data_IF_948046713743
#
_entry.id   IF_948046713743
#
_cell.length_a   1.000
_cell.length_b   1.000
_cell.length_c   1.000
_cell.angle_alpha   90.00
_cell.angle_beta   90.00
_cell.angle_gamma   90.00
#
_symmetry.space_group_name_H-M   'P 1'
#
loop_
_entity.id
_entity.type
_entity.pdbx_description
1 polymer ?
#
# COMPACT_ATOMS: atom_id res chain seq x y z
N UNK A 1 7.48 52.16 36.48
CA UNK A 1 6.52 50.80 35.76
C UNK A 1 7.06 50.52 34.46
N UNK A 2 8.10 49.38 33.66
CA UNK A 2 7.63 48.22 34.17
C UNK A 2 9.03 47.47 33.40
N UNK A 3 9.37 46.37 34.20
CA UNK A 3 10.53 45.60 33.70
C UNK A 3 10.31 44.85 33.19
N UNK A 4 10.28 44.88 31.86
CA UNK A 4 9.68 43.39 30.57
C UNK A 4 10.42 42.29 31.45
N UNK A 5 9.73 41.45 32.03
CA UNK A 5 10.84 40.07 32.50
C UNK A 5 10.90 38.95 30.76
N UNK A 6 12.00 39.06 30.20
CA UNK A 6 11.98 38.14 29.06
C UNK A 6 12.47 37.03 29.82
N UNK A 7 10.99 36.01 29.66
CA UNK A 7 11.57 34.51 29.72
C UNK A 7 12.28 34.09 28.56
N UNK A 8 13.57 33.91 29.44
CA UNK A 8 14.55 32.94 28.32
C UNK A 8 14.39 31.55 28.81
N UNK A 9 13.45 31.01 27.68
CA UNK A 9 13.17 29.65 27.63
C UNK A 9 14.74 28.87 27.44
N UNK A 10 15.01 28.01 27.99
CA UNK A 10 16.36 27.32 27.63
C UNK A 10 16.57 26.55 26.76
N UNK A 11 17.27 26.64 25.52
CA UNK A 11 17.83 26.26 24.29
C UNK A 11 17.24 24.77 24.64
N UNK A 12 17.58 24.31 25.56
CA UNK A 12 17.32 22.82 26.32
C UNK A 12 15.71 22.32 25.94
N UNK A 13 14.74 23.42 26.57
CA UNK A 13 13.97 22.96 26.48
C UNK A 13 12.96 22.79 25.01
N UNK A 14 13.42 24.01 24.41
CA UNK A 14 13.29 23.44 23.15
C UNK A 14 13.62 22.77 22.58
N UNK A 15 14.57 22.47 22.57
CA UNK A 15 15.00 20.99 21.93
C UNK A 15 14.43 19.90 22.28
N UNK A 16 14.19 19.95 24.05
CA UNK A 16 13.00 18.32 24.40
C UNK A 16 11.48 18.57 23.75
N UNK A 17 11.24 20.34 23.40
CA UNK A 17 9.77 20.17 22.58
C UNK A 17 9.93 19.84 21.23
N UNK A 18 10.91 20.42 20.49
CA UNK A 18 11.42 19.40 19.28
C UNK A 18 11.49 17.74 18.76
N UNK A 19 11.92 17.64 20.13
CA UNK A 19 12.30 16.46 20.23
C UNK A 19 10.62 15.56 21.00
N UNK A 20 10.08 16.22 21.62
CA UNK A 20 8.61 15.52 21.76
C UNK A 20 7.75 15.89 20.41
N UNK A 21 8.08 16.89 19.80
CA UNK A 21 7.19 17.42 18.75
C UNK A 21 7.70 16.20 17.24
N UNK A 22 8.61 15.55 17.28
CA UNK A 22 9.66 14.89 16.33
C UNK A 22 9.56 13.36 16.71
N UNK A 23 9.22 12.97 18.19
CA UNK A 23 8.73 11.68 18.55
C UNK A 23 6.86 11.69 18.36
N UNK A 24 5.97 12.70 18.42
CA UNK A 24 4.79 12.72 18.46
C UNK A 24 4.49 13.09 16.81
N UNK A 25 5.57 13.75 16.14
CA UNK A 25 5.11 13.80 14.56
C UNK A 25 5.64 12.11 13.81
N UNK A 26 6.18 11.36 14.42
CA UNK A 26 5.91 9.88 13.85
C UNK A 26 4.90 9.54 14.48
N UNK A 27 3.81 9.02 13.59
CA UNK A 27 3.26 8.17 13.88
C UNK A 27 3.50 6.71 14.55
N UNK A 28 3.46 6.27 16.00
CA UNK A 28 4.19 5.16 15.92
C UNK A 28 3.83 3.91 15.63
N UNK A 29 4.91 3.15 15.50
CA UNK A 29 4.56 1.71 15.14
C UNK A 29 3.94 0.71 15.92
N UNK A 30 3.10 0.17 15.34
CA UNK A 30 1.83 -0.66 16.11
C UNK A 30 3.15 -1.32 17.10
N UNK A 31 4.15 -1.92 16.85
CA UNK A 31 4.73 -2.94 17.75
C UNK A 31 5.67 -1.56 18.50
N UNK A 32 6.03 -0.78 18.94
CA UNK A 32 6.63 0.08 19.88
C UNK A 32 5.16 0.51 20.63
N UNK A 33 4.30 1.39 19.91
CA UNK A 33 2.41 1.02 20.70
C UNK A 33 2.60 0.46 21.71
N UNK A 34 2.48 -0.62 21.13
CA UNK A 34 2.28 -2.28 22.11
C UNK A 34 3.08 -2.26 23.28
N UNK A 35 4.35 -2.49 22.72
CA UNK A 35 5.14 -2.69 23.77
C UNK A 35 5.11 -1.76 24.83
N UNK A 36 4.99 -0.55 24.74
CA UNK A 36 4.75 0.38 25.47
C UNK A 36 3.42 0.46 26.36
N UNK A 37 2.65 -0.23 25.49
CA UNK A 37 1.50 -0.19 26.17
C UNK A 37 0.95 -1.60 27.29
N UNK A 38 2.04 -2.67 26.55
CA UNK A 38 2.73 -4.15 27.34
C UNK A 38 3.07 -3.33 28.58
N UNK A 39 4.14 -2.14 28.85
CA UNK A 39 4.85 -2.48 30.06
C UNK A 39 4.36 -1.31 31.34
N UNK A 40 2.87 -0.75 30.33
CA UNK A 40 2.32 0.43 31.23
C UNK A 40 0.83 -0.32 32.22
N UNK A 41 0.72 -0.36 33.35
CA UNK A 41 0.11 -1.30 34.84
C UNK A 41 -0.89 -0.65 34.29
N UNK A 42 -1.77 0.24 33.60
CA UNK A 42 -2.94 0.63 33.36
C UNK A 42 -3.67 0.16 32.21
N UNK A 43 -2.70 -0.16 31.46
CA UNK A 43 -2.65 -0.21 29.41
C UNK A 43 -2.50 -1.74 29.62
N UNK A 44 -2.02 -2.38 29.96
CA UNK A 44 -1.11 -3.71 29.87
C UNK A 44 -2.46 -4.86 29.97
N UNK A 45 -3.52 -4.71 30.94
CA UNK A 45 -4.59 -5.46 31.44
C UNK A 45 -5.52 -5.34 30.40
N UNK A 46 -6.02 -4.16 30.11
CA UNK A 46 -7.06 -3.40 29.00
C UNK A 46 -6.82 -4.43 27.19
N UNK A 47 -5.13 -4.56 27.52
CA UNK A 47 -4.53 -5.15 26.26
C UNK A 47 -4.61 -6.94 26.20
N UNK A 48 -4.79 -6.91 27.31
CA UNK A 48 -4.86 -8.52 27.65
C UNK A 48 -6.38 -8.86 27.19
N UNK A 49 -7.00 -8.26 27.85
CA UNK A 49 -8.32 -8.55 27.54
C UNK A 49 -9.36 -8.21 26.35
N UNK A 50 -8.67 -7.58 25.34
CA UNK A 50 -8.74 -6.89 24.29
C UNK A 50 -8.25 -8.37 23.73
N UNK A 51 -7.22 -8.75 23.63
CA UNK A 51 -6.37 -10.17 22.74
C UNK A 51 -7.52 -11.03 23.12
N UNK A 52 -8.00 -11.45 24.47
CA UNK A 52 -8.72 -12.35 24.66
C UNK A 52 -10.14 -12.24 23.90
N UNK A 53 -10.54 -11.00 23.57
CA UNK A 53 -12.06 -10.58 23.34
C UNK A 53 -12.12 -10.80 21.54
N UNK A 54 -11.22 -10.50 21.21
CA UNK A 54 -11.08 -10.73 18.83
C UNK A 54 -10.18 -12.01 18.90
N UNK A 55 -9.72 -13.15 19.60
CA UNK A 55 -9.48 -14.39 19.68
C UNK A 55 -10.86 -15.05 19.50
N UNK A 56 -10.60 -15.87 18.14
CA UNK A 56 -12.19 -16.40 17.74
C UNK A 56 -12.90 -17.92 19.04
N UNK A 57 -12.53 -17.72 20.26
CA UNK A 57 -13.50 -18.63 21.34
C UNK A 57 -12.93 -17.45 22.93
N UNK A 58 -12.89 -16.50 22.37
CA UNK A 58 -12.81 -14.77 23.73
C UNK A 58 -13.72 -15.02 24.68
N UNK A 59 -15.30 -14.81 23.64
CA UNK A 59 -16.07 -14.43 24.38
C UNK A 59 -16.40 -15.65 25.78
N UNK A 60 -16.11 -16.91 25.34
CA UNK A 60 -16.61 -17.94 26.15
C UNK A 60 -15.91 -18.47 27.00
N UNK A 61 -14.78 -17.54 26.96
CA UNK A 61 -13.46 -17.81 28.18
C UNK A 61 -13.62 -16.18 29.28
N UNK A 62 -14.44 -15.56 29.00
CA UNK A 62 -14.44 -14.05 29.64
C UNK A 62 -16.12 -14.71 30.68
N UNK A 63 -16.99 -15.24 30.29
CA UNK A 63 -18.10 -15.67 31.01
C UNK A 63 -19.02 -14.52 30.90
N UNK A 64 -20.33 -14.92 31.36
CA UNK A 64 -21.22 -13.51 31.17
C UNK A 64 -20.91 -12.55 31.72
N UNK A 65 -20.73 -11.76 30.73
CA UNK A 65 -20.15 -10.14 30.38
C UNK A 65 -19.85 -9.93 29.89
N UNK A 66 -18.77 -10.84 29.09
CA UNK A 66 -17.68 -10.54 28.01
C UNK A 66 -18.24 -9.62 27.63
N UNK A 67 -18.87 -9.39 27.04
CA UNK A 67 -19.42 -8.20 25.70
C UNK A 67 -18.98 -7.05 26.23
N UNK A 68 -19.68 -6.46 27.75
CA UNK A 68 -19.02 -5.48 27.91
C UNK A 68 -17.84 -5.44 28.63
N UNK A 69 -17.08 -6.48 29.17
CA UNK A 69 -15.17 -5.97 29.33
C UNK A 69 -14.37 -6.15 28.25
N UNK A 70 -15.36 -6.60 26.71
CA UNK A 70 -14.48 -5.95 25.85
C UNK A 70 -14.94 -4.81 25.30
N UNK A 71 -16.04 -4.65 25.47
CA UNK A 71 -16.30 -2.69 24.84
C UNK A 71 -15.58 -1.55 25.68
N UNK A 72 -15.35 -1.96 26.87
CA UNK A 72 -14.23 -1.46 28.11
C UNK A 72 -13.50 -1.18 27.61
N UNK A 73 -12.35 -2.45 27.73
CA UNK A 73 -11.10 -2.53 27.30
C UNK A 73 -10.90 -1.77 25.90
N UNK A 74 -11.62 -2.19 25.27
CA UNK A 74 -10.96 -0.95 23.88
C UNK A 74 -11.41 0.32 23.88
N UNK A 75 -12.72 0.70 24.41
CA UNK A 75 -13.09 2.52 24.80
C UNK A 75 -11.51 2.65 25.42
N UNK A 76 -11.04 2.57 26.58
CA UNK A 76 -9.98 3.05 27.35
C UNK A 76 -8.51 2.72 26.07
N UNK A 77 -8.15 1.70 25.24
CA UNK A 77 -7.23 1.59 24.44
C UNK A 77 -7.30 2.48 23.57
N UNK A 78 -8.67 3.18 22.79
CA UNK A 78 -8.42 4.49 21.78
C UNK A 78 -8.33 5.42 22.38
N UNK A 79 -8.06 5.83 23.92
CA UNK A 79 -7.43 6.69 24.73
C UNK A 79 -6.38 6.75 24.33
N UNK A 80 -5.71 5.63 24.27
CA UNK A 80 -4.07 5.55 24.37
C UNK A 80 -2.92 5.39 22.82
N UNK A 81 -1.89 5.85 22.96
CA UNK A 81 -1.39 5.70 21.66
C UNK A 81 -0.84 4.50 20.23
N UNK A 82 -1.69 3.46 21.33
CA UNK A 82 -2.11 2.55 20.47
C UNK A 82 -2.88 2.51 19.25
N UNK A 83 -4.03 3.96 19.51
CA UNK A 83 -5.17 4.38 18.53
C UNK A 83 -4.86 4.59 16.94
N UNK A 84 -4.00 5.47 16.81
CA UNK A 84 -3.09 6.15 15.76
C UNK A 84 -2.32 4.94 15.30
N UNK A 85 -1.44 4.32 16.00
CA UNK A 85 -0.37 3.29 15.74
C UNK A 85 -0.31 2.66 14.29
N UNK A 86 0.54 2.61 13.05
CA UNK A 86 0.39 2.25 11.89
C UNK A 86 1.42 1.48 11.90
N UNK A 87 1.69 0.91 10.69
CA UNK A 87 2.36 -0.36 10.58
C UNK A 87 3.44 0.09 8.97
N UNK A 88 4.31 -0.63 9.28
CA UNK A 88 5.00 -0.15 7.73
C UNK A 88 5.02 -1.67 6.87
N UNK A 89 5.14 -1.67 5.72
CA UNK A 89 5.12 -2.55 4.63
C UNK A 89 6.27 -3.45 4.87
N UNK A 90 6.40 -4.62 4.37
CA UNK A 90 7.77 -5.07 4.17
C UNK A 90 8.94 -5.41 5.37
N UNK A 91 8.17 -4.83 6.73
CA UNK A 91 8.83 -4.85 7.94
C UNK A 91 8.88 -6.24 8.85
N UNK A 92 9.87 -6.37 9.30
CA UNK A 92 10.07 -7.64 9.70
C UNK A 92 9.46 -8.28 10.69
N UNK A 93 8.20 -7.86 11.20
CA UNK A 93 7.21 -8.44 12.08
C UNK A 93 6.11 -8.19 11.45
N UNK A 94 5.42 -7.87 10.24
CA UNK A 94 4.69 -6.94 9.63
C UNK A 94 3.43 -7.95 9.93
N UNK A 95 3.22 -8.93 9.93
CA UNK A 95 1.95 -9.88 10.46
C UNK A 95 1.60 -9.36 11.84
N UNK A 96 2.70 -9.18 12.96
CA UNK A 96 2.74 -8.72 14.17
C UNK A 96 2.04 -7.50 14.50
N UNK A 97 2.66 -6.75 13.99
CA UNK A 97 1.96 -5.10 13.71
C UNK A 97 0.62 -5.01 13.45
N UNK A 98 0.08 -5.75 12.26
CA UNK A 98 -1.60 -5.61 11.74
C UNK A 98 -1.99 -6.73 12.70
N UNK A 99 -1.53 -7.39 13.54
CA UNK A 99 -2.51 -8.12 14.32
C UNK A 99 -2.59 -7.41 15.86
N UNK A 100 -1.83 -6.07 15.93
CA UNK A 100 -2.13 -5.61 17.14
C UNK A 100 -3.24 -4.30 16.67
N UNK A 101 -2.76 -3.64 15.17
CA UNK A 101 -3.51 -2.62 14.61
C UNK A 101 -5.22 -3.42 14.82
N UNK A 102 -5.08 -4.60 14.00
CA UNK A 102 -6.72 -4.97 13.84
C UNK A 102 -7.15 -5.44 14.95
N UNK A 103 -6.73 -6.18 16.30
CA UNK A 103 -7.12 -6.13 17.78
C UNK A 103 -7.80 -4.83 18.25
N UNK A 104 -7.40 -3.72 17.99
CA UNK A 104 -8.44 -2.22 18.16
C UNK A 104 -9.62 -1.83 17.06
N UNK A 105 -9.08 -2.43 15.76
CA UNK A 105 -10.06 -2.07 14.87
C UNK A 105 -11.36 -3.06 14.33
N UNK A 106 -11.10 -4.21 14.73
CA UNK A 106 -11.61 -5.30 14.44
C UNK A 106 -13.04 -5.60 15.45
N UNK A 107 -13.23 -5.17 16.36
CA UNK A 107 -14.01 -4.73 17.12
C UNK A 107 -15.26 -4.05 16.83
N UNK A 108 -16.43 -5.17 15.90
CA UNK A 108 -17.64 -4.99 14.93
C UNK A 108 -18.24 -5.05 16.26
N UNK A 109 -18.66 -3.57 17.08
CA UNK A 109 -19.95 -3.79 18.32
C UNK A 109 -20.83 -2.92 17.97
N UNK A 110 -20.68 -1.97 16.43
CA UNK A 110 -21.44 -1.01 16.24
C UNK A 110 -21.74 -1.07 15.17
N UNK A 111 -21.79 -1.92 13.73
CA UNK A 111 -22.09 -2.21 12.82
C UNK A 111 -21.95 -0.78 11.59
N UNK A 112 -21.37 0.58 12.45
CA UNK A 112 -19.98 1.27 11.47
C UNK A 112 -19.67 0.77 10.86
N UNK A 113 -19.39 0.04 9.63
CA UNK A 113 -18.45 0.15 8.62
C UNK A 113 -17.83 1.41 8.48
N UNK A 114 -17.32 2.11 9.09
CA UNK A 114 -16.37 3.33 8.71
C UNK A 114 -14.66 2.81 8.44
N UNK A 115 -14.50 2.46 7.07
CA UNK A 115 -14.07 2.15 6.33
C UNK A 115 -12.77 3.71 5.61
N UNK A 116 -12.64 4.44 7.30
CA UNK A 116 -11.93 5.73 6.77
C UNK A 116 -10.22 5.44 7.51
N UNK A 117 -9.75 4.14 7.65
CA UNK A 117 -8.47 3.98 8.31
C UNK A 117 -8.07 2.59 7.78
N UNK A 118 -6.97 2.50 7.50
CA UNK A 118 -6.28 1.52 7.19
C UNK A 118 -5.05 1.19 8.31
N UNK A 119 -4.37 -0.13 8.24
CA UNK A 119 -3.31 -0.15 9.35
C UNK A 119 -1.83 0.64 8.53
N UNK A 120 -1.61 0.93 7.10
CA UNK A 120 -0.14 1.10 6.87
C UNK A 120 0.34 2.42 7.00
N UNK A 121 0.96 2.48 7.09
CA UNK A 121 1.60 4.32 7.23
C UNK A 121 1.26 4.64 5.34
N UNK A 122 0.44 6.09 5.57
CA UNK A 122 1.11 6.67 3.61
C UNK A 122 2.64 6.99 3.95
N UNK A 123 3.07 6.94 2.35
CA UNK A 123 4.26 6.92 2.27
C UNK A 123 4.82 8.61 2.06
N UNK A 124 4.60 9.15 3.16
CA UNK A 124 5.00 10.59 2.96
C UNK A 124 6.35 10.57 2.80
N UNK A 125 7.12 11.29 1.39
CA UNK A 125 8.35 11.64 1.10
C UNK A 125 8.91 12.78 1.42
N UNK A 126 9.56 12.79 2.50
CA UNK A 126 10.42 13.51 2.91
C UNK A 126 11.29 14.33 1.24
N UNK A 127 11.19 15.94 1.33
CA UNK A 127 11.16 16.70 0.31
C UNK A 127 12.59 15.80 0.37
N UNK A 128 13.47 15.43 0.17
CA UNK A 128 14.97 14.74 -0.12
C UNK A 128 14.86 13.43 -0.64
N UNK A 129 13.46 12.92 -0.81
CA UNK A 129 13.40 12.53 -2.43
C UNK A 129 12.60 12.89 -3.33
N UNK A 130 12.06 14.16 -3.57
CA UNK A 130 11.64 14.68 -4.27
C UNK A 130 13.01 14.64 -5.66
N UNK A 131 14.09 14.74 -5.06
CA UNK A 131 15.42 15.42 -5.75
C UNK A 131 16.11 13.46 -6.57
N UNK A 132 15.55 12.57 -6.25
CA UNK A 132 15.72 11.46 -6.64
C UNK A 132 14.95 11.26 -7.70
N UNK A 133 14.43 11.88 -8.85
CA UNK A 133 13.99 11.14 -10.24
C UNK A 133 15.27 10.83 -10.49
N UNK A 134 15.54 9.50 -11.34
CA UNK A 134 16.59 8.50 -11.48
C UNK A 134 16.82 9.72 -13.10
N UNK A 135 17.66 10.38 -12.90
CA UNK A 135 18.22 10.73 -14.36
C UNK A 135 18.75 9.66 -15.04
N UNK A 136 17.19 9.43 -15.91
CA UNK A 136 17.55 8.57 -17.01
C UNK A 136 19.04 9.31 -18.23
N UNK A 137 19.98 8.75 -18.05
CA UNK A 137 20.83 8.95 -19.38
C UNK A 137 20.04 8.93 -20.21
N UNK A 138 19.48 10.14 -20.78
CA UNK A 138 19.52 10.28 -22.18
C UNK A 138 20.94 10.36 -23.13
N UNK A 139 21.05 8.94 -23.59
CA UNK A 139 22.10 8.92 -24.62
C UNK A 139 21.05 9.48 -25.65
N UNK A 140 21.62 10.78 -25.83
CA UNK A 140 21.15 11.09 -27.58
C UNK A 140 21.88 10.48 -28.17
N UNK A 141 20.97 9.42 -29.05
CA UNK A 141 21.59 8.58 -30.05
C UNK A 141 19.98 8.30 -30.20
N UNK A 142 19.14 8.23 -31.17
CA UNK A 142 17.65 8.77 -31.54
C UNK A 142 16.97 7.09 -31.76
N UNK A 143 15.98 6.63 -30.82
CA UNK A 143 15.11 5.57 -30.94
C UNK A 143 13.93 5.67 -30.78
N UNK A 144 13.35 6.30 -31.59
CA UNK A 144 11.47 6.34 -31.38
C UNK A 144 11.04 4.79 -31.68
N UNK A 145 11.81 4.01 -31.04
CA UNK A 145 11.38 2.80 -31.09
C UNK A 145 11.90 2.11 -30.47
N UNK A 146 11.83 2.02 -29.50
CA UNK A 146 12.41 0.98 -28.27
C UNK A 146 11.31 0.92 -26.90
N UNK A 147 10.99 0.13 -27.15
CA UNK A 147 9.75 -0.99 -26.29
C UNK A 147 10.23 -0.37 -24.62
N UNK A 148 8.82 0.43 -23.64
CA UNK A 148 9.23 1.10 -22.64
C UNK A 148 8.92 -0.01 -21.52
N UNK A 149 8.70 -1.13 -21.83
CA UNK A 149 8.60 -2.32 -20.19
C UNK A 149 10.07 -3.01 -20.86
N UNK A 150 10.91 -3.06 -22.19
CA UNK A 150 12.33 -3.46 -22.23
C UNK A 150 13.33 -2.66 -21.57
N UNK A 151 12.97 -1.28 -21.80
CA UNK A 151 13.84 0.03 -21.19
C UNK A 151 14.09 -0.24 -19.90
N UNK A 152 12.69 -0.54 -18.90
CA UNK A 152 12.28 -0.81 -17.86
C UNK A 152 13.37 -1.88 -17.35
N UNK A 153 13.12 -3.02 -17.84
CA UNK A 153 13.64 -4.43 -17.48
C UNK A 153 15.37 -4.40 -17.43
N UNK A 154 15.80 -3.31 -18.88
CA UNK A 154 16.89 -2.92 -18.46
C UNK A 154 17.74 -1.99 -17.56
N UNK A 155 16.89 -1.03 -16.92
CA UNK A 155 17.05 -0.56 -15.84
C UNK A 155 17.20 -1.39 -14.44
N UNK A 156 15.98 -2.01 -14.24
CA UNK A 156 16.15 -2.98 -13.39
C UNK A 156 17.18 -3.92 -12.97
N UNK A 157 18.04 -4.48 -14.63
CA UNK A 157 19.03 -5.27 -14.94
C UNK A 157 19.92 -4.38 -14.21
N UNK A 158 20.55 -2.92 -14.20
CA UNK A 158 21.65 -2.47 -13.39
C UNK A 158 21.55 -2.37 -12.66
N UNK A 159 20.34 -1.81 -11.49
CA UNK A 159 20.38 -1.91 -10.36
C UNK A 159 20.70 -3.27 -9.54
N UNK A 160 21.29 -3.25 -9.03
CA UNK A 160 22.07 -4.71 -7.91
C UNK A 160 20.55 -5.16 -7.36
N UNK A 161 19.74 -4.60 -6.60
CA UNK A 161 18.85 -4.75 -5.62
C UNK A 161 17.87 -5.28 -6.64
N UNK A 162 16.96 -4.56 -7.11
CA UNK A 162 16.00 -4.69 -8.32
C UNK A 162 16.43 -6.32 -9.22
N UNK A 163 17.67 -6.14 -9.91
CA UNK A 163 18.00 -7.05 -10.25
C UNK A 163 18.11 -8.44 -9.63
N UNK A 164 18.53 -8.87 -8.65
CA UNK A 164 18.73 -9.61 -7.36
C UNK A 164 17.18 -10.30 -7.11
N UNK A 165 16.33 -9.35 -6.67
CA UNK A 165 15.42 -9.83 -6.10
C UNK A 165 14.27 -10.12 -7.56
N UNK A 166 14.33 -9.46 -8.49
CA UNK A 166 14.06 -10.06 -9.56
C UNK A 166 14.61 -11.63 -10.55
N UNK A 167 15.61 -11.69 -10.54
CA UNK A 167 16.44 -13.16 -10.10
C UNK A 167 15.45 -13.91 -9.12
N UNK A 168 15.86 -13.49 -8.15
CA UNK A 168 14.70 -14.55 -6.55
C UNK A 168 13.56 -14.79 -7.24
N UNK A 169 12.43 -14.04 -7.53
CA UNK A 169 10.96 -14.13 -7.53
C UNK A 169 11.00 -15.06 -8.92
N UNK A 170 11.37 -14.83 -10.01
CA UNK A 170 11.50 -15.38 -11.25
C UNK A 170 12.32 -16.65 -10.93
N UNK A 171 12.98 -17.04 -10.28
CA UNK A 171 13.71 -18.67 -10.43
C UNK A 171 12.64 -19.34 -9.13
N UNK A 172 11.69 -18.46 -8.35
CA UNK A 172 11.01 -18.85 -7.55
C UNK A 172 9.41 -19.31 -8.00
N UNK A 173 9.27 -18.40 -9.31
CA UNK A 173 8.10 -19.18 -10.42
C UNK A 173 7.95 -19.87 -11.33
N UNK A 174 9.73 -20.08 -11.91
CA UNK A 174 9.64 -21.12 -12.75
C UNK A 174 9.81 -22.61 -12.29
N UNK A 175 10.75 -22.82 -11.10
CA UNK A 175 11.19 -23.48 -11.01
C UNK A 175 10.07 -24.56 -10.79
N UNK A 176 9.86 -25.86 -11.51
CA UNK A 176 8.88 -26.53 -11.20
C UNK A 176 9.11 -27.74 -9.54
N UNK A 177 8.02 -28.27 -9.51
CA UNK A 177 8.53 -28.88 -8.44
C UNK A 177 8.17 -30.09 -8.60
N UNK A 178 9.02 -31.27 -7.77
CA UNK A 178 9.46 -32.33 -7.90
C UNK A 178 8.22 -33.79 -8.25
N UNK A 179 7.32 -33.14 -7.55
CA UNK A 179 6.12 -33.86 -6.67
C UNK A 179 4.87 -33.65 -7.83
N UNK A 180 4.31 -32.40 -8.87
CA UNK A 180 3.27 -32.31 -9.34
C UNK A 180 3.25 -31.80 -10.66
N UNK A 181 5.11 -31.36 -10.73
CA UNK A 181 5.56 -31.01 -12.53
C UNK A 181 4.77 -29.08 -12.10
N UNK A 182 4.04 -28.63 -11.60
CA UNK A 182 3.80 -27.36 -11.60
C UNK A 182 4.66 -26.56 -10.29
N UNK A 183 4.44 -25.33 -10.40
CA UNK A 183 5.20 -24.40 -9.83
C UNK A 183 4.80 -24.34 -8.45
N UNK A 184 5.66 -24.06 -7.44
CA UNK A 184 5.58 -23.45 -5.61
C UNK A 184 4.83 -22.40 -5.83
N UNK A 185 3.83 -22.33 -5.95
CA UNK A 185 2.91 -21.12 -5.82
C UNK A 185 3.12 -20.13 -4.61
N UNK A 186 3.35 -20.82 -3.63
CA UNK A 186 3.29 -20.32 -2.03
C UNK A 186 4.49 -19.34 -2.01
N UNK A 187 5.55 -20.55 -2.40
CA UNK A 187 7.33 -19.74 -2.78
C UNK A 187 7.41 -18.34 -3.38
N UNK A 188 6.98 -18.43 -4.74
CA UNK A 188 6.70 -17.84 -6.17
C UNK A 188 5.99 -16.13 -5.53
N UNK A 189 4.89 -16.29 -4.68
CA UNK A 189 3.90 -15.30 -3.94
C UNK A 189 4.54 -14.83 -2.93
N UNK A 190 5.76 -15.58 -2.13
CA UNK A 190 6.59 -15.04 -1.17
C UNK A 190 7.91 -13.94 -1.93
N UNK A 191 8.26 -14.72 -2.86
CA UNK A 191 8.88 -13.65 -3.57
C UNK A 191 8.54 -12.45 -4.29
N UNK A 192 7.43 -12.55 -4.70
CA UNK A 192 6.83 -11.49 -5.60
C UNK A 192 6.25 -10.45 -4.40
N UNK A 193 5.91 -10.38 -3.04
CA UNK A 193 5.99 -9.47 -2.07
C UNK A 193 6.91 -9.64 -1.75
N UNK A 194 8.14 -9.90 -1.52
CA UNK A 194 9.24 -9.10 -1.11
C UNK A 194 9.74 -8.33 -2.08
N UNK A 195 9.73 -8.64 -3.74
CA UNK A 195 10.01 -7.66 -4.66
C UNK A 195 9.15 -6.40 -4.54
N UNK A 196 8.27 -6.44 -4.32
CA UNK A 196 6.94 -5.12 -4.62
C UNK A 196 7.32 -4.04 -3.24
N UNK A 197 7.51 -4.93 -2.31
CA UNK A 197 8.10 -4.46 -0.95
C UNK A 197 9.56 -3.87 -0.79
N UNK A 198 10.26 -4.29 -1.53
CA UNK A 198 11.84 -3.63 -1.54
C UNK A 198 12.18 -3.05 -2.63
N UNK A 199 11.76 -3.13 -3.74
CA UNK A 199 12.33 -2.33 -4.67
C UNK A 199 11.88 -1.18 -4.64
N UNK A 200 12.43 0.06 -4.70
CA UNK A 200 11.89 1.27 -4.99
C UNK A 200 10.91 1.28 -5.92
N UNK A 201 9.50 2.18 -5.60
CA UNK A 201 8.12 2.23 -7.09
C UNK A 201 8.73 2.38 -8.07
N UNK A 202 9.43 3.43 -7.91
CA UNK A 202 9.88 3.59 -9.40
C UNK A 202 10.60 2.71 -10.62
N UNK A 203 11.03 1.51 -9.65
CA UNK A 203 11.49 0.35 -10.86
C UNK A 203 10.16 -0.48 -11.04
N UNK A 204 9.65 -0.97 -9.91
CA UNK A 204 8.63 -1.85 -10.10
C UNK A 204 7.26 -0.93 -10.79
N UNK A 205 7.17 -0.23 -10.83
CA UNK A 205 5.93 0.90 -11.50
C UNK A 205 6.33 0.88 -13.17
N UNK A 206 7.62 0.97 -13.11
CA UNK A 206 7.99 0.96 -14.46
C UNK A 206 8.03 -0.55 -15.20
N UNK A 207 8.21 -1.32 -14.70
CA UNK A 207 7.95 -3.11 -15.13
C UNK A 207 6.75 -3.23 -15.08
N UNK A 208 5.76 -3.20 -14.03
CA UNK A 208 4.33 -3.30 -14.56
C UNK A 208 3.51 -2.33 -15.12
N UNK A 209 3.59 -1.10 -15.13
CA UNK A 209 2.79 -0.16 -15.74
C UNK A 209 2.94 0.50 -16.83
N UNK A 210 4.03 -0.13 -17.75
CA UNK A 210 4.46 0.50 -18.54
C UNK A 210 3.55 0.35 -19.96
N UNK A 211 3.47 1.68 -20.65
CA UNK A 211 2.17 1.90 -22.11
C UNK A 211 2.71 1.27 -23.11
N UNK A 212 2.23 0.86 -23.80
CA UNK A 212 2.70 -0.29 -25.37
C UNK A 212 1.55 0.02 -25.79
N UNK A 213 2.25 0.20 -27.20
CA UNK A 213 1.62 -0.01 -28.93
C UNK A 213 1.65 -0.98 -29.29
N UNK A 214 2.00 -1.77 -29.16
CA UNK A 214 2.40 -3.98 -29.75
C UNK A 214 1.37 -4.78 -28.74
N UNK A 215 0.91 -5.62 -29.55
CA UNK A 215 0.87 -7.04 -28.51
C UNK A 215 1.98 -7.44 -28.03
N UNK A 216 3.26 -7.61 -28.46
CA UNK A 216 4.29 -8.15 -27.99
C UNK A 216 4.61 -6.88 -26.79
N UNK A 217 4.74 -5.98 -26.53
CA UNK A 217 5.04 -5.22 -25.36
C UNK A 217 3.60 -5.60 -24.68
N UNK A 218 2.45 -5.97 -24.55
CA UNK A 218 1.27 -6.11 -23.77
C UNK A 218 1.76 -7.14 -23.34
N UNK A 219 2.04 -8.18 -23.92
CA UNK A 219 2.91 -10.00 -23.31
C UNK A 219 3.26 -9.81 -22.45
N UNK A 220 4.76 -8.71 -22.86
CA UNK A 220 5.89 -9.03 -22.12
C UNK A 220 5.69 -8.08 -20.26
N UNK A 221 4.51 -7.22 -20.43
CA UNK A 221 4.03 -6.64 -19.36
C UNK A 221 3.01 -7.59 -18.36
N UNK A 222 1.95 -8.20 -18.83
CA UNK A 222 1.28 -9.33 -18.91
C UNK A 222 2.24 -10.89 -17.70
N UNK A 223 3.56 -10.52 -18.21
CA UNK A 223 4.02 -11.27 -18.22
C UNK A 223 5.19 -10.95 -16.47
N UNK A 224 5.05 -9.63 -16.49
CA UNK A 224 6.07 -9.25 -15.61
C UNK A 224 6.08 -10.53 -13.92
N UNK A 225 4.90 -10.38 -13.56
CA UNK A 225 4.81 -11.30 -12.61
C UNK A 225 4.69 -12.80 -12.58
N UNK A 226 5.04 -13.61 -13.59
CA UNK A 226 4.64 -15.05 -13.91
C UNK A 226 3.60 -15.77 -13.91
N UNK A 227 2.41 -15.23 -14.58
CA UNK A 227 1.06 -15.25 -15.01
C UNK A 227 0.93 -16.52 -14.32
N UNK A 228 1.17 -17.44 -15.29
CA UNK A 228 1.79 -19.08 -15.37
C UNK A 228 1.43 -19.66 -13.94
N UNK A 229 1.64 -19.21 -12.91
CA UNK A 229 2.55 -19.55 -11.85
C UNK A 229 1.46 -18.68 -10.54
N UNK A 230 1.82 -17.36 -10.72
CA UNK A 230 1.19 -16.38 -9.68
C UNK A 230 -0.15 -15.99 -9.57
N UNK A 231 -0.76 -16.13 -10.96
CA UNK A 231 -2.12 -15.71 -11.26
C UNK A 231 -3.15 -17.02 -11.67
N UNK A 232 -3.12 -17.49 -12.58
CA UNK A 232 -3.67 -18.39 -13.13
C UNK A 232 -3.80 -19.54 -12.30
N UNK A 233 -4.86 -20.27 -12.27
CA UNK A 233 -4.93 -22.23 -12.06
C UNK A 233 -5.87 -22.37 -13.00
N UNK A 234 -5.79 -23.86 -12.70
CA UNK A 234 -6.78 -24.75 -13.82
C UNK A 234 -8.25 -24.27 -13.60
N UNK A 235 -8.67 -24.00 -12.50
CA UNK A 235 -9.87 -23.25 -12.22
C UNK A 235 -9.92 -21.97 -12.46
N UNK A 236 -11.34 -21.42 -12.41
CA UNK A 236 -11.27 -19.97 -11.95
C UNK A 236 -12.64 -19.84 -10.55
N UNK A 237 -12.09 -19.83 -9.06
CA UNK A 237 -12.91 -19.62 -8.35
C UNK A 237 -13.96 -18.55 -8.47
N UNK A 238 -14.56 -18.23 -7.37
CA UNK A 238 -15.44 -17.35 -7.22
C UNK A 238 -15.10 -16.63 -6.23
N UNK A 239 -14.79 -15.05 -6.95
CA UNK A 239 -14.08 -13.54 -6.33
C UNK A 239 -14.65 -14.16 -5.19
N UNK A 240 -15.83 -14.07 -4.40
CA UNK A 240 -16.19 -13.76 -3.19
C UNK A 240 -15.39 -14.66 -2.47
N UNK A 241 -15.37 -15.64 -2.71
CA UNK A 241 -14.33 -16.83 -2.12
C UNK A 241 -13.08 -16.23 -2.18
N UNK A 242 -12.53 -15.79 -2.43
CA UNK A 242 -11.40 -15.13 -2.37
C UNK A 242 -11.45 -13.78 -1.90
N UNK A 243 -12.34 -13.16 -1.74
CA UNK A 243 -12.58 -12.17 -0.93
C UNK A 243 -12.52 -12.48 0.67
N UNK A 244 -13.31 -13.31 0.86
CA UNK A 244 -13.21 -14.30 2.50
C UNK A 244 -11.86 -15.09 2.93
N UNK A 245 -11.21 -15.33 1.89
CA UNK A 245 -10.02 -16.14 2.42
C UNK A 245 -9.06 -14.68 2.58
N UNK A 246 -9.03 -14.05 1.91
CA UNK A 246 -8.24 -12.73 1.89
C UNK A 246 -8.48 -12.13 3.17
N UNK A 247 -9.97 -11.76 3.83
CA UNK A 247 -10.41 -11.23 4.62
C UNK A 247 -9.45 -12.42 6.11
N UNK A 248 -9.53 -13.13 5.99
CA UNK A 248 -9.15 -14.19 6.87
C UNK A 248 -7.36 -13.99 6.80
N UNK A 249 -6.70 -13.31 6.19
CA UNK A 249 -5.65 -13.15 6.10
C UNK A 249 -5.02 -11.78 6.48
N UNK A 250 -4.19 -11.60 7.62
CA UNK A 250 -4.12 -10.25 8.21
C UNK A 250 -3.41 -9.15 6.94
N UNK A 251 -2.43 -9.88 6.39
CA UNK A 251 -1.38 -9.36 5.41
C UNK A 251 -2.38 -8.96 4.01
N UNK A 252 -3.33 -9.85 3.76
CA UNK A 252 -4.25 -9.63 2.00
C UNK A 252 -5.36 -8.66 2.74
N UNK A 253 -5.97 -9.19 3.91
CA UNK A 253 -6.91 -7.79 4.45
C UNK A 253 -6.56 -6.41 4.40
N UNK A 254 -5.08 -6.23 4.92
CA UNK A 254 -4.49 -4.86 5.02
C UNK A 254 -4.44 -4.38 3.42
N UNK A 255 -3.93 -4.90 2.98
CA UNK A 255 -3.77 -4.93 1.55
C UNK A 255 -4.58 -4.18 0.47
N UNK A 256 -5.43 -4.98 1.11
CA UNK A 256 -7.19 -4.95 0.20
C UNK A 256 -7.92 -3.37 0.90
N UNK A 257 -7.85 -3.08 2.20
CA UNK A 257 -8.53 -2.24 2.49
C UNK A 257 -7.46 -1.00 2.23
N UNK A 258 -6.00 -1.14 2.08
CA UNK A 258 -5.23 -0.05 1.67
C UNK A 258 -5.63 0.63 0.12
N UNK A 259 -6.14 -0.51 -0.94
CA UNK A 259 -6.40 -0.54 -2.24
C UNK A 259 -7.79 -0.15 -2.12
N UNK A 260 -8.60 -0.36 -1.56
CA UNK A 260 -9.98 0.33 -1.87
C UNK A 260 -10.17 1.47 -1.09
N UNK A 261 -9.04 1.86 -0.13
CA UNK A 261 -9.09 3.38 0.01
C UNK A 261 -8.45 4.33 -0.99
N UNK A 262 -6.90 3.94 -1.11
CA UNK A 262 -6.04 4.73 -2.19
C UNK A 262 -6.58 4.65 -3.41
N UNK A 263 -7.37 3.95 -3.68
CA UNK A 263 -7.96 3.31 -5.38
C UNK A 263 -9.77 4.06 -5.38
N UNK A 264 -9.98 4.21 -4.29
CA UNK A 264 -11.83 4.81 -4.05
C UNK A 264 -12.01 5.82 -5.44
N UNK A 265 -12.66 5.63 -6.60
CA UNK A 265 -13.36 6.28 -6.95
C UNK A 265 -14.12 7.59 -7.03
N UNK A 266 -14.16 8.71 -7.49
CA UNK A 266 -14.73 10.22 -7.29
C UNK A 266 -15.19 10.87 -8.30
N UNK A 267 -16.36 10.80 -8.75
CA UNK A 267 -16.84 12.15 -10.01
C UNK A 267 -16.60 13.03 -9.47
N UNK A 268 -16.48 13.84 -8.35
CA UNK A 268 -15.93 15.00 -8.11
C UNK A 268 -14.53 15.64 -8.03
N UNK A 269 -13.66 14.51 -8.40
CA UNK A 269 -12.26 15.09 -8.38
C UNK A 269 -12.13 15.03 -9.48
N UNK A 270 -11.31 16.10 -9.95
CA UNK A 270 -10.39 16.39 -11.32
C UNK A 270 -9.12 15.16 -11.66
N UNK A 271 -9.28 14.46 -10.41
CA UNK A 271 -8.28 13.24 -11.22
C UNK A 271 -8.70 11.71 -11.13
N UNK A 272 -10.00 11.42 -10.84
CA UNK A 272 -10.98 10.83 -10.58
C UNK A 272 -11.16 10.47 -9.28
N UNK A 273 -10.21 10.03 -8.56
CA UNK A 273 -9.60 9.18 -7.04
C UNK A 273 -10.13 10.13 -5.94
N UNK A 274 -10.69 9.81 -4.96
CA UNK A 274 -11.39 10.30 -3.98
C UNK A 274 -10.43 11.05 -2.71
N UNK A 275 -9.51 10.37 -2.40
CA UNK A 275 -8.47 10.58 -1.59
C UNK A 275 -7.17 10.14 -2.01
N UNK A 276 -6.17 10.79 -1.98
CA UNK A 276 -4.73 10.33 -2.38
C UNK A 276 -4.75 10.99 -4.10
N UNK A 277 -2.94 10.45 -4.18
CA UNK A 277 -2.36 10.56 -5.43
C UNK A 277 -2.55 9.29 -6.02
N UNK A 278 -2.82 9.29 -7.95
CA UNK A 278 -2.19 8.69 -8.83
C UNK A 278 -0.99 7.67 -8.46
N UNK A 279 -0.19 7.90 -7.99
CA UNK A 279 0.36 6.99 -7.48
C UNK A 279 0.66 6.55 -5.83
N UNK A 280 -0.15 6.76 -5.31
CA UNK A 280 -1.13 6.12 -3.85
C UNK A 280 -1.83 4.70 -4.44
N UNK A 281 -2.16 5.44 -5.03
CA UNK A 281 -3.89 3.80 -5.55
C UNK A 281 -2.88 3.03 -6.76
N UNK A 282 -1.55 3.48 -7.73
CA UNK A 282 -0.68 2.52 -8.18
C UNK A 282 -0.08 1.96 -6.97
N UNK A 283 0.82 1.88 -6.04
CA UNK A 283 1.43 1.40 -5.02
C UNK A 283 0.40 0.83 -4.03
N UNK A 284 -0.28 1.12 -4.11
CA UNK A 284 -1.84 -0.08 -3.09
C UNK A 284 -1.95 -1.16 -3.94
N UNK A 285 -2.11 -1.15 -5.20
CA UNK A 285 -2.39 -1.84 -6.27
C UNK A 285 -1.18 -2.92 -6.48
N UNK A 286 0.00 -2.71 -6.27
CA UNK A 286 1.47 -3.15 -6.36
C UNK A 286 1.28 -4.20 -5.19
N UNK A 287 0.77 -3.31 -4.09
CA UNK A 287 0.49 -4.22 -2.70
C UNK A 287 0.03 -5.29 -2.65
N UNK A 288 -1.10 -5.49 -3.45
CA UNK A 288 -1.64 -6.91 -3.35
C UNK A 288 -1.34 -8.03 -4.41
N UNK A 289 -0.34 -7.65 -5.11
CA UNK A 289 0.98 -8.79 -5.67
C UNK A 289 1.59 -9.64 -4.68
N UNK A 290 1.08 -11.10 -4.99
CA UNK A 290 1.73 -12.14 -4.28
C UNK A 290 0.57 -12.52 -3.14
N UNK A 291 -0.40 -11.94 -3.45
CA UNK A 291 -1.69 -12.28 -1.79
C UNK A 291 -2.42 -12.93 -2.76
N UNK A 292 -3.58 -13.60 -1.47
CA UNK A 292 -4.63 -14.64 -2.66
C UNK A 292 -5.36 -13.88 -3.13
N UNK A 293 -5.65 -12.35 -3.63
CA UNK A 293 -5.68 -11.34 -4.31
C UNK A 293 -4.78 -10.57 -5.39
N UNK A 294 -4.67 -11.50 -6.60
CA UNK A 294 -3.01 -10.78 -7.09
C UNK A 294 -3.95 -10.21 -8.29
N UNK A 295 -4.00 -9.23 -8.62
CA UNK A 295 -4.49 -8.63 -9.95
C UNK A 295 -3.76 -8.75 -10.76
N UNK A 296 -3.69 -8.95 -12.09
CA UNK A 296 -3.34 -9.13 -13.57
C UNK A 296 -3.42 -8.08 -14.71
N UNK A 297 -3.53 -8.01 -15.50
CA UNK A 297 -3.78 -7.72 -16.93
C UNK A 297 -4.74 -9.36 -17.43
N UNK A 298 -5.74 -8.78 -17.97
CA UNK A 298 -6.70 -9.85 -18.19
C UNK A 298 -6.46 -10.46 -19.78
N UNK A 299 -5.74 -9.82 -20.75
CA UNK A 299 -5.41 -9.83 -21.80
C UNK A 299 -4.43 -8.77 -22.48
N UNK A 300 -4.03 -8.81 -23.67
CA UNK A 300 -2.72 -8.38 -24.58
C UNK A 300 -2.75 -6.94 -25.32
N UNK A 301 -4.44 -6.75 -24.79
CA UNK A 301 -4.89 -5.82 -26.35
C UNK A 301 -5.58 -4.77 -25.23
N UNK A 302 -5.60 -4.93 -23.84
CA UNK A 302 -6.55 -3.56 -23.29
C UNK A 302 -5.59 -3.76 -22.07
N UNK A 303 -5.66 -2.76 -21.27
CA UNK A 303 -5.04 -2.20 -20.11
C UNK A 303 -6.15 -2.56 -18.62
N UNK A 304 -7.30 -3.18 -19.40
CA UNK A 304 -7.86 -4.50 -18.06
C UNK A 304 -7.36 -5.10 -17.07
N UNK A 305 -8.02 -4.63 -15.90
CA UNK A 305 -7.26 -5.53 -14.66
C UNK A 305 -7.86 -6.58 -13.74
N UNK A 306 -7.63 -7.74 -13.31
CA UNK A 306 -8.72 -8.18 -12.88
C UNK A 306 -8.10 -8.78 -12.16
N UNK A 307 -8.11 -9.61 -10.97
CA UNK A 307 -8.17 -11.26 -9.97
C UNK A 307 -8.35 -11.96 -10.70
N UNK A 308 -7.77 -13.05 -10.43
CA UNK A 308 -8.32 -14.67 -11.24
C UNK A 308 -9.36 -15.14 -10.54
N UNK A 309 -10.63 -14.52 -10.74
CA UNK A 309 -11.99 -15.37 -10.42
C UNK A 309 -13.21 -14.84 -11.59
N UNK A 310 -14.13 -15.19 -10.78
CA UNK A 310 -15.27 -15.03 -11.49
C UNK A 310 -16.75 -14.75 -10.69
N UNK A 311 -17.81 -13.75 -11.14
CA UNK A 311 -19.03 -13.97 -10.03
C UNK A 311 -19.99 -15.21 -11.16
N UNK A 312 -19.49 -16.00 -11.86
CA UNK A 312 -20.51 -16.74 -12.81
C UNK A 312 -21.47 -17.80 -11.62
N UNK A 313 -20.75 -18.30 -10.52
CA UNK A 313 -21.25 -19.29 -9.81
C UNK A 313 -21.46 -18.90 -8.27
N UNK A 314 -21.75 -17.63 -8.29
CA UNK A 314 -21.86 -16.80 -6.85
C UNK A 314 -23.22 -17.00 -6.34
N UNK A 315 -24.65 -17.32 -6.71
CA UNK A 315 -25.58 -17.69 -6.67
C UNK A 315 -26.08 -16.10 -6.08
N UNK A 316 -26.46 -16.45 -4.64
CA UNK A 316 -27.17 -15.52 -3.29
C UNK A 316 -26.35 -14.32 -3.39
N UNK A 317 -25.06 -14.54 -3.24
CA UNK A 317 -23.72 -13.25 -3.04
C UNK A 317 -23.12 -12.33 -4.46
N UNK A 318 -23.96 -12.80 -5.48
CA UNK A 318 -23.98 -12.02 -7.08
C UNK A 318 -23.31 -10.41 -6.44
N UNK A 319 -24.48 -10.10 -6.37
CA UNK A 319 -24.21 -8.79 -6.00
C UNK A 319 -23.00 -8.11 -5.03
N UNK A 320 -22.59 -8.49 -4.77
CA UNK A 320 -21.25 -8.95 -3.32
C UNK A 320 -20.01 -9.05 -3.97
N UNK A 321 -19.95 -9.97 -4.83
CA UNK A 321 -18.72 -10.51 -5.84
C UNK A 321 -18.92 -9.47 -6.72
N UNK A 322 -20.03 -9.40 -7.86
CA UNK A 322 -19.75 -8.12 -8.61
C UNK A 322 -19.38 -6.62 -8.14
N UNK A 323 -19.45 -6.20 -7.21
CA UNK A 323 -19.34 -5.36 -6.55
C UNK A 323 -17.85 -5.35 -6.22
N UNK A 324 -17.12 -6.67 -5.71
CA UNK A 324 -16.11 -6.37 -5.22
C UNK A 324 -14.80 -6.93 -6.57
N UNK A 325 -15.05 -7.52 -7.70
CA UNK A 325 -14.72 -7.67 -8.77
C UNK A 325 -14.93 -5.89 -9.80
N UNK A 326 -15.75 -5.10 -9.06
CA UNK A 326 -16.00 -3.88 -9.66
C UNK A 326 -14.62 -2.78 -9.47
N UNK A 327 -14.13 -3.31 -8.15
CA UNK A 327 -12.82 -2.67 -7.45
C UNK A 327 -12.42 -2.54 -8.86
N UNK A 328 -11.83 -3.37 -9.26
CA UNK A 328 -10.35 -3.80 -10.27
C UNK A 328 -11.25 -3.37 -11.76
N UNK A 329 -12.52 -3.79 -12.45
CA UNK A 329 -12.50 -3.72 -13.43
C UNK A 329 -13.42 -2.30 -13.71
N UNK A 330 -14.05 -1.71 -13.12
CA UNK A 330 -14.65 -0.87 -13.01
C UNK A 330 -14.48 0.43 -12.13
N UNK A 331 -13.00 0.62 -12.18
CA UNK A 331 -12.68 1.55 -10.97
C UNK A 331 -12.47 3.09 -11.98
N UNK A 332 -12.99 4.14 -12.29
CA UNK A 332 -12.12 5.69 -12.90
C UNK A 332 -10.96 5.84 -12.48
N UNK A 333 -10.87 5.85 -10.92
CA UNK A 333 -9.07 6.05 -10.51
C UNK A 333 -8.36 5.63 -11.13
N UNK A 334 -8.18 4.31 -10.47
CA UNK A 334 -7.77 2.65 -11.16
C UNK A 334 -7.07 3.10 -12.61
N UNK A 335 -8.28 3.70 -13.58
CA UNK A 335 -8.14 3.07 -14.72
C UNK A 335 -7.36 4.89 -15.47
N UNK A 336 -7.23 5.92 -15.14
CA UNK A 336 -6.90 7.23 -14.95
C UNK A 336 -5.24 7.16 -14.24
N UNK A 337 -5.39 6.35 -13.21
CA UNK A 337 -3.60 6.04 -12.70
C UNK A 337 -2.88 5.57 -13.97
N UNK A 338 -3.37 4.46 -14.36
CA UNK A 338 -2.74 3.67 -15.18
C UNK A 338 -2.43 4.79 -16.48
N UNK A 339 -3.42 5.39 -17.16
CA UNK A 339 -3.25 6.04 -18.28
C UNK A 339 -2.12 7.05 -18.29
N UNK A 340 -2.62 7.85 -16.78
CA UNK A 340 -1.44 8.98 -16.47
C UNK A 340 0.19 8.83 -16.49
N UNK A 341 0.42 7.46 -15.72
CA UNK A 341 1.46 6.76 -15.50
C UNK A 341 2.16 6.59 -16.68
N UNK A 342 1.48 6.16 -17.42
CA UNK A 342 1.66 5.83 -19.08
C UNK A 342 2.04 7.25 -20.35
N UNK A 343 1.26 8.34 -19.71
CA UNK A 343 1.11 9.52 -20.29
C UNK A 343 2.51 10.12 -19.77
N UNK A 344 3.04 10.39 -18.46
CA UNK A 344 3.71 11.14 -17.95
C UNK A 344 5.29 10.36 -18.13
N UNK A 345 5.19 8.85 -18.41
CA UNK A 345 5.95 8.38 -19.29
C UNK A 345 6.31 8.85 -20.83
N UNK A 346 5.44 9.70 -21.62
CA UNK A 346 5.34 9.09 -23.37
C UNK A 346 5.91 11.02 -23.23
N UNK A 347 6.14 11.87 -22.33
CA UNK A 347 6.49 13.08 -22.62
C UNK A 347 8.17 13.30 -22.41
N UNK A 348 8.87 13.83 -24.33
CA UNK A 348 9.76 14.38 -23.40
C UNK A 348 9.77 15.47 -22.81
N UNK A 349 10.50 15.67 -21.56
CA UNK A 349 10.12 16.59 -20.22
C UNK A 349 10.48 17.86 -21.20
N UNK A 350 9.91 19.10 -21.29
CA UNK A 350 10.37 19.81 -21.65
C UNK A 350 10.83 20.64 -19.90
N UNK A 351 11.73 21.12 -20.27
CA UNK A 351 11.93 21.89 -18.68
C UNK A 351 11.19 22.87 -18.71
N UNK A 352 9.81 23.25 -17.59
CA UNK A 352 9.27 24.27 -17.36
C UNK A 352 10.77 25.22 -16.68
N UNK A 353 10.08 26.62 -16.61
CA UNK A 353 11.35 27.56 -16.83
C UNK A 353 11.27 27.46 -15.19
N UNK A 354 12.17 27.57 -14.50
CA UNK A 354 12.39 28.08 -12.78
C UNK A 354 11.44 29.33 -12.62
N UNK A 355 10.50 29.26 -11.96
CA UNK A 355 9.71 30.48 -11.48
C UNK A 355 10.40 30.95 -10.42
N UNK A 356 11.33 32.24 -11.28
CA UNK A 356 12.13 33.00 -10.72
C UNK A 356 10.80 33.63 -9.80
N UNK A 357 11.02 33.77 -8.54
CA UNK A 357 10.08 34.50 -7.42
C UNK A 357 10.88 35.78 -7.27
N UNK A 358 10.44 36.71 -8.42
CA UNK A 358 10.84 38.16 -8.66
C UNK A 358 10.43 38.89 -7.04
N UNK A 359 11.61 39.63 -6.48
CA UNK A 359 11.55 40.09 -5.61
C UNK A 359 10.24 41.32 -5.50
N UNK A 360 9.51 41.51 -5.05
CA UNK A 360 8.54 42.52 -4.91
C UNK A 360 9.50 43.90 -4.47
N UNK A 361 9.82 44.68 -4.97
CA UNK A 361 10.53 45.86 -4.57
C UNK A 361 9.80 46.63 -3.92
N UNK A 362 9.80 46.91 -2.63
CA UNK A 362 9.06 47.86 -1.91
C UNK A 362 9.56 48.69 -1.53
N UNK A 363 8.29 49.75 -2.63
CA UNK A 363 8.78 51.60 -2.68
C UNK A 363 7.61 52.02 -1.56
N UNK A 364 8.15 52.58 -0.72
CA UNK A 364 7.35 53.72 0.28
C UNK A 364 8.24 53.77 0.96
N UNK A 365 9.10 55.07 0.67
CA UNK A 365 9.41 56.97 1.44
C UNK A 365 10.12 56.76 2.18
N UNK A 366 11.13 57.39 2.39
CA UNK A 366 11.60 58.73 3.36
C UNK A 366 13.25 59.36 2.69
N UNK A 367 13.41 60.19 1.79
CA UNK A 367 13.83 61.93 2.42
C UNK A 367 13.61 62.70 1.25
#
# INVERSE_FOLDING_TARGET
LQRKRVFKIPVLDLLRLAILEVILASKDDCLVAGDLCSSDESCSPRLRTLRQCVAGNGSMKLGPGARSQCANAMSALLSSPLHDCQCKRGMKKEKNCLSIYWSLHQSIIHGLKLVESYPYETVQRTPSELTAQIPFCHSDIGMATVNRCLAAAKACNVDDLCQKLRTEYVSACIKPTPKSGLCNQGKCNKALRRFFDRVPADYTHELLFCPCTDTACAERRRQTIVPSCSYETAEKPSCFTQMRICNADLVCRSRLAQFQHACEPSESSSHGCKQGTHRDCLLAYTGLIGSTVTPNYVDNSTSSVAPWCSCSASGSHKEECDHFLGYFTNNSCLQNALNAFGSESQQPGTPSPPSFLTPTLDSTENR
#
